data_IF_300039623377
#
_entry.id   IF_300039623377
#
_cell.length_a   1.000
_cell.length_b   1.000
_cell.length_c   1.000
_cell.angle_alpha   90.00
_cell.angle_beta   90.00
_cell.angle_gamma   90.00
#
_symmetry.space_group_name_H-M   'P 1'
#
loop_
_entity.id
_entity.type
_entity.pdbx_description
1 polymer ?
#
# COMPACT_ATOMS: atom_id res chain seq x y z
N UNK A 1 -24.10 -64.46 -37.42
CA UNK A 1 -24.31 -63.35 -36.46
C UNK A 1 -23.41 -62.55 -36.87
N UNK A 2 -23.68 -60.90 -37.15
CA UNK A 2 -24.05 -59.78 -36.67
C UNK A 2 -23.41 -59.60 -35.33
N UNK A 3 -23.00 -58.15 -35.42
CA UNK A 3 -22.90 -56.87 -34.78
C UNK A 3 -21.68 -56.88 -33.46
N UNK A 4 -21.57 -55.92 -32.88
CA UNK A 4 -20.88 -54.55 -33.38
C UNK A 4 -20.26 -53.90 -31.99
N UNK A 5 -19.65 -52.83 -32.45
CA UNK A 5 -19.70 -51.39 -31.85
C UNK A 5 -19.38 -51.37 -30.52
N UNK A 6 -18.16 -50.24 -30.22
CA UNK A 6 -18.79 -49.16 -29.26
C UNK A 6 -17.94 -49.61 -27.95
N UNK A 7 -17.35 -48.59 -27.31
CA UNK A 7 -17.00 -47.26 -26.11
C UNK A 7 -17.73 -47.96 -24.78
N UNK A 8 -17.06 -47.90 -23.92
CA UNK A 8 -16.68 -46.60 -22.63
C UNK A 8 -15.80 -47.09 -21.75
N UNK A 9 -15.34 -45.51 -21.94
CA UNK A 9 -14.57 -44.65 -20.73
C UNK A 9 -14.22 -45.82 -19.02
N UNK A 10 -13.01 -45.51 -18.78
CA UNK A 10 -13.05 -45.24 -17.03
C UNK A 10 -11.87 -43.71 -16.93
N UNK A 11 -12.38 -43.21 -16.27
CA UNK A 11 -11.45 -42.02 -15.45
C UNK A 11 -10.91 -42.43 -14.39
N UNK A 12 -9.83 -42.21 -13.97
CA UNK A 12 -9.04 -41.86 -12.16
C UNK A 12 -7.70 -42.00 -12.53
N UNK A 13 -7.00 -40.77 -13.23
CA UNK A 13 -6.92 -39.70 -11.35
C UNK A 13 -5.79 -40.19 -10.17
N UNK A 14 -4.35 -40.88 -10.26
CA UNK A 14 -4.34 -39.30 -9.76
C UNK A 14 -2.36 -39.45 -9.51
N UNK A 15 -1.70 -38.12 -9.84
CA UNK A 15 -0.57 -37.81 -8.89
C UNK A 15 0.71 -38.32 -9.75
N UNK A 16 1.12 -37.83 -10.81
CA UNK A 16 2.94 -37.84 -11.10
C UNK A 16 2.89 -36.35 -11.75
N UNK A 17 3.80 -35.86 -10.62
CA UNK A 17 5.04 -34.79 -10.94
C UNK A 17 4.50 -34.13 -11.87
N UNK A 18 4.33 -32.86 -11.98
CA UNK A 18 4.54 -31.70 -13.19
C UNK A 18 5.17 -30.62 -12.49
N UNK A 19 6.65 -30.88 -12.53
CA UNK A 19 7.42 -29.32 -12.57
C UNK A 19 7.34 -28.43 -13.93
N UNK A 20 6.63 -27.18 -13.29
CA UNK A 20 6.35 -26.28 -14.05
C UNK A 20 6.96 -25.31 -13.57
N UNK A 21 8.30 -25.52 -14.35
CA UNK A 21 9.00 -23.97 -13.82
C UNK A 21 8.14 -22.78 -14.98
N UNK A 22 7.28 -22.05 -14.13
CA UNK A 22 6.32 -21.16 -14.30
C UNK A 22 7.12 -19.62 -14.53
N UNK A 23 8.18 -19.62 -15.91
CA UNK A 23 8.42 -18.69 -16.28
C UNK A 23 6.92 -17.23 -16.72
N UNK A 24 6.55 -16.68 -15.41
CA UNK A 24 5.99 -15.91 -15.38
C UNK A 24 6.53 -14.40 -16.26
N UNK A 25 5.55 -13.91 -17.03
CA UNK A 25 5.61 -12.35 -17.85
C UNK A 25 6.24 -11.55 -16.56
N UNK A 26 7.08 -10.34 -17.27
CA UNK A 26 7.69 -9.43 -16.07
C UNK A 26 6.59 -8.86 -15.46
N UNK A 27 5.11 -8.60 -16.71
CA UNK A 27 4.75 -8.06 -15.97
C UNK A 27 3.37 -8.02 -15.05
N UNK A 28 3.32 -9.74 -14.47
CA UNK A 28 2.28 -10.19 -13.58
C UNK A 28 3.42 -9.59 -12.15
N UNK A 29 4.44 -9.44 -11.97
CA UNK A 29 4.55 -9.12 -10.79
C UNK A 29 4.61 -7.85 -10.31
N UNK A 30 4.79 -6.97 -11.10
CA UNK A 30 4.39 -5.81 -11.11
C UNK A 30 2.52 -5.51 -10.59
N UNK A 31 1.60 -6.00 -10.84
CA UNK A 31 0.82 -5.98 -10.43
C UNK A 31 0.63 -7.27 -9.05
N UNK A 32 1.46 -8.13 -8.74
CA UNK A 32 1.01 -8.70 -7.46
C UNK A 32 2.00 -7.94 -6.46
N UNK A 33 3.01 -7.42 -6.81
CA UNK A 33 3.53 -6.41 -5.83
C UNK A 33 2.84 -5.37 -5.32
N UNK A 34 1.16 -4.90 -5.63
CA UNK A 34 0.35 -3.95 -5.39
C UNK A 34 0.27 -4.12 -3.34
N UNK A 35 1.36 -2.64 -2.84
CA UNK A 35 1.11 -2.27 -1.59
C UNK A 35 -0.45 -1.81 -1.58
N UNK A 36 -1.56 -3.09 -1.23
CA UNK A 36 -3.04 -2.39 -1.06
C UNK A 36 -3.54 -3.00 -0.06
N UNK A 37 -3.44 -2.68 1.31
CA UNK A 37 -5.01 -2.75 2.32
C UNK A 37 -5.76 -1.76 2.24
N UNK A 38 -5.49 -0.93 1.33
CA UNK A 38 -7.12 0.02 1.64
C UNK A 38 -7.16 -0.08 0.09
N UNK A 39 -8.70 0.53 -0.05
CA UNK A 39 -8.99 0.45 -1.96
C UNK A 39 -8.71 1.64 -2.32
N UNK A 40 -7.65 1.56 -3.14
CA UNK A 40 -7.35 2.53 -4.24
C UNK A 40 -8.47 3.23 -5.13
N UNK A 41 -8.33 4.77 -5.39
CA UNK A 41 -9.63 4.64 -5.79
C UNK A 41 -8.89 6.00 -6.91
N UNK A 42 -9.46 6.12 -7.88
CA UNK A 42 -8.89 6.55 -9.61
C UNK A 42 -9.86 7.70 -9.69
N UNK A 43 -9.60 8.92 -9.30
CA UNK A 43 -10.05 10.34 -9.90
C UNK A 43 -9.97 11.02 -11.18
N UNK A 44 -8.81 11.12 -11.69
CA UNK A 44 -8.02 11.59 -12.83
C UNK A 44 -6.81 10.88 -12.86
N UNK A 45 -6.92 8.93 -14.03
CA UNK A 45 -6.07 8.41 -13.91
C UNK A 45 -4.66 8.88 -14.47
N UNK A 46 -3.38 8.66 -14.01
CA UNK A 46 -2.37 9.62 -14.25
C UNK A 46 -2.17 11.21 -14.10
N UNK A 47 -3.27 11.52 -12.67
CA UNK A 47 -2.36 12.47 -12.50
C UNK A 47 -2.72 12.68 -10.50
N UNK A 48 -1.17 13.26 -10.73
CA UNK A 48 -1.18 12.54 -8.86
C UNK A 48 -2.08 13.74 -7.85
N UNK A 49 -2.24 12.94 -7.14
CA UNK A 49 -3.18 13.46 -5.86
C UNK A 49 -2.74 13.91 -4.61
N UNK A 50 -2.72 15.30 -4.60
CA UNK A 50 -2.10 16.66 -3.59
C UNK A 50 -3.89 16.57 -2.58
N UNK A 51 -3.90 15.24 -1.27
CA UNK A 51 -4.78 15.73 -0.66
C UNK A 51 -4.50 16.09 0.86
N UNK A 52 -3.34 16.12 1.12
CA UNK A 52 -2.97 16.43 2.51
C UNK A 52 -1.93 17.88 2.86
N UNK A 53 -2.05 18.98 3.45
CA UNK A 53 -1.38 19.83 3.44
C UNK A 53 -0.09 19.42 3.95
N UNK A 54 0.99 20.61 4.23
CA UNK A 54 2.11 20.63 4.83
C UNK A 54 1.71 20.13 6.18
N UNK A 55 2.83 18.53 6.26
CA UNK A 55 3.58 17.84 7.25
C UNK A 55 4.82 18.30 8.35
N UNK A 56 4.29 17.73 9.72
CA UNK A 56 5.59 17.87 10.56
C UNK A 56 5.87 16.62 10.24
N UNK A 57 7.28 16.33 10.47
CA UNK A 57 8.11 14.57 11.13
C UNK A 57 8.64 15.04 12.18
N UNK A 58 8.50 13.55 12.53
CA UNK A 58 9.99 13.05 14.11
C UNK A 58 10.13 11.96 13.77
N UNK A 59 11.56 11.46 14.24
CA UNK A 59 12.05 9.89 14.70
C UNK A 59 11.46 9.79 15.33
N UNK A 60 10.60 8.72 15.97
CA UNK A 60 10.15 8.16 17.10
C UNK A 60 11.20 6.98 17.97
N UNK A 61 11.70 6.25 17.23
CA UNK A 61 13.06 4.61 17.48
C UNK A 61 13.52 4.43 16.38
N UNK A 62 14.54 3.64 16.46
CA UNK A 62 15.43 3.24 15.52
C UNK A 62 14.96 1.69 14.74
N UNK A 63 14.06 1.72 14.78
CA UNK A 63 12.99 0.58 14.82
C UNK A 63 12.70 0.63 13.20
N UNK A 64 12.21 1.31 12.75
CA UNK A 64 11.54 1.40 11.62
C UNK A 64 12.23 0.59 10.04
N UNK A 65 11.90 0.93 8.96
CA UNK A 65 11.69 -0.02 8.36
C UNK A 65 12.95 -0.11 7.32
N UNK A 66 13.16 -1.04 6.76
CA UNK A 66 14.92 -0.87 5.57
C UNK A 66 14.46 -0.04 4.53
N UNK A 67 15.45 1.16 4.81
CA UNK A 67 15.49 2.11 3.78
C UNK A 67 15.07 1.88 2.33
N UNK A 68 15.51 0.60 1.57
CA UNK A 68 15.58 0.20 0.09
C UNK A 68 14.20 -0.41 0.02
N UNK A 69 13.32 -0.70 0.82
CA UNK A 69 11.71 -1.28 0.50
C UNK A 69 10.84 -0.43 0.40
N UNK A 70 11.49 1.17 1.34
CA UNK A 70 10.65 2.38 1.20
C UNK A 70 11.16 3.22 0.15
N UNK A 71 12.41 3.26 -0.13
CA UNK A 71 12.97 3.47 -2.07
C UNK A 71 11.94 3.15 -3.05
N UNK A 72 11.75 1.84 -2.90
CA UNK A 72 10.98 0.86 -3.76
C UNK A 72 9.30 1.48 -4.00
N UNK A 73 8.80 1.58 -3.15
CA UNK A 73 7.78 2.10 -2.64
C UNK A 73 7.49 3.02 -2.96
N UNK A 74 7.72 4.35 -2.21
CA UNK A 74 7.99 5.65 -3.29
C UNK A 74 8.18 5.33 -5.03
N UNK A 75 9.17 4.93 -5.22
CA UNK A 75 9.56 4.67 -7.06
C UNK A 75 8.19 4.03 -7.52
N UNK A 76 7.72 2.79 -6.88
CA UNK A 76 6.56 2.34 -7.60
C UNK A 76 4.70 3.63 -7.49
N UNK A 77 5.24 4.06 -6.40
CA UNK A 77 3.61 5.41 -6.31
C UNK A 77 4.01 5.98 -7.43
N UNK A 78 5.29 7.04 -7.55
CA UNK A 78 5.68 8.20 -8.47
C UNK A 78 5.44 7.73 -9.81
N UNK A 79 5.56 6.49 -10.48
CA UNK A 79 5.75 5.84 -12.11
C UNK A 79 4.33 5.41 -11.80
N UNK A 80 3.72 5.32 -11.20
CA UNK A 80 1.97 4.27 -11.35
C UNK A 80 1.46 5.61 -10.47
N UNK A 81 1.36 6.78 -10.87
CA UNK A 81 0.07 7.53 -10.44
C UNK A 81 -1.69 7.20 -10.58
N UNK A 82 -1.64 6.01 -9.80
CA UNK A 82 -3.17 5.31 -9.47
C UNK A 82 -4.25 6.01 -8.56
N UNK A 83 -3.75 7.05 -8.18
CA UNK A 83 -5.01 7.96 -7.60
C UNK A 83 -4.97 8.41 -5.93
N UNK A 84 -5.59 7.92 -5.30
CA UNK A 84 -5.43 7.68 -3.90
C UNK A 84 -6.27 6.95 -2.84
N UNK A 85 -5.82 7.01 -1.56
CA UNK A 85 -6.42 5.64 -0.54
C UNK A 85 -7.77 6.90 0.20
N UNK A 86 -8.74 5.75 0.67
CA UNK A 86 -9.55 6.37 1.62
C UNK A 86 -8.89 5.19 3.07
N UNK A 87 -8.40 5.87 3.66
CA UNK A 87 -7.70 4.96 4.58
C UNK A 87 -8.85 5.11 6.01
N UNK A 88 -9.30 3.76 6.06
CA UNK A 88 -9.56 3.77 7.55
C UNK A 88 -11.62 3.96 7.07
N UNK A 89 -12.11 3.09 7.84
CA UNK A 89 -13.46 4.04 8.55
C UNK A 89 -13.52 4.20 10.38
N UNK A 90 -13.12 5.26 10.43
CA UNK A 90 -12.72 5.55 12.14
C UNK A 90 -13.88 5.91 12.08
N UNK A 91 -13.68 5.06 14.20
CA UNK A 91 -14.93 5.27 14.88
C UNK A 91 -14.69 6.65 15.36
N UNK A 92 -16.04 7.17 16.22
CA UNK A 92 -15.86 8.46 16.86
C UNK A 92 -14.56 8.90 17.78
N UNK A 93 -13.53 7.63 18.31
CA UNK A 93 -12.91 8.19 19.34
C UNK A 93 -11.51 7.87 17.98
N UNK A 94 -11.36 7.56 16.60
CA UNK A 94 -10.12 8.25 15.87
C UNK A 94 -9.15 7.44 16.38
N UNK A 95 -8.81 6.75 17.31
CA UNK A 95 -7.46 6.57 18.11
C UNK A 95 -6.31 5.11 17.37
N UNK A 96 -7.45 4.43 16.73
CA UNK A 96 -6.64 3.28 16.06
C UNK A 96 -5.71 3.74 14.95
N UNK A 97 -4.59 3.27 14.57
CA UNK A 97 -4.03 3.27 13.82
C UNK A 97 -4.56 2.39 12.73
N UNK A 98 -4.60 2.74 11.29
CA UNK A 98 -4.87 1.97 10.07
C UNK A 98 -4.10 2.33 8.91
N UNK A 99 -3.18 0.93 8.56
CA UNK A 99 -2.67 0.78 7.51
C UNK A 99 -2.98 0.81 6.18
N UNK A 100 -3.10 2.13 5.79
CA UNK A 100 -3.09 2.28 3.91
C UNK A 100 -2.75 1.99 2.74
N UNK A 101 -1.50 1.77 3.15
CA UNK A 101 -0.09 1.11 2.09
C UNK A 101 1.16 0.39 2.51
N UNK A 102 1.85 -0.76 2.25
CA UNK A 102 2.75 -1.56 2.46
C UNK A 102 3.48 -2.21 1.31
N UNK A 103 4.87 -2.11 1.69
CA UNK A 103 6.19 -2.63 0.57
C UNK A 103 6.59 -3.59 1.63
N UNK A 104 6.56 -4.92 1.90
CA UNK A 104 7.70 -5.57 2.55
C UNK A 104 7.39 -5.28 4.07
N UNK A 105 9.18 -4.19 4.07
CA UNK A 105 9.52 -3.91 5.75
C UNK A 105 8.80 -2.33 5.85
N UNK A 106 8.59 -1.57 4.69
CA UNK A 106 7.94 -0.14 4.83
C UNK A 106 6.27 -0.38 4.90
N UNK A 107 5.87 0.27 5.88
CA UNK A 107 3.93 0.07 5.88
C UNK A 107 4.17 2.17 6.43
N UNK A 108 3.16 2.21 5.63
CA UNK A 108 2.45 3.48 6.30
C UNK A 108 1.05 3.52 6.55
N UNK A 109 0.68 3.96 7.88
CA UNK A 109 -0.56 4.11 8.57
C UNK A 109 -1.22 5.67 9.18
N UNK A 110 -1.83 5.83 9.51
CA UNK A 110 -2.85 6.77 9.59
C UNK A 110 -3.77 6.49 11.08
N UNK A 111 -3.98 7.77 11.69
CA UNK A 111 -4.67 7.79 13.00
C UNK A 111 -5.51 9.22 12.63
N UNK A 112 -6.90 9.48 13.22
CA UNK A 112 -7.40 11.00 13.23
C UNK A 112 -7.02 11.49 14.66
N UNK A 113 -6.63 12.42 14.99
CA UNK A 113 -6.12 13.43 15.92
C UNK A 113 -7.20 14.44 16.20
N UNK A 114 -8.21 14.44 15.54
CA UNK A 114 -9.79 15.62 15.46
C UNK A 114 -10.85 15.15 16.70
N UNK A 115 -10.85 14.17 16.98
CA UNK A 115 -11.61 13.08 17.72
C UNK A 115 -13.06 12.90 16.52
N UNK A 116 -12.95 13.17 15.72
CA UNK A 116 -14.18 12.77 14.36
C UNK A 116 -13.22 10.99 13.90
N UNK A 117 -15.01 10.80 13.63
CA UNK A 117 -15.10 9.51 12.99
C UNK A 117 -14.79 9.16 10.91
N UNK A 118 -14.99 8.70 10.24
CA UNK A 118 -15.21 8.30 8.74
C UNK A 118 -13.47 8.50 8.09
N UNK A 119 -12.99 8.27 6.93
CA UNK A 119 -12.24 7.86 6.18
C UNK A 119 -11.74 9.09 6.22
N UNK A 120 -10.15 8.78 5.82
CA UNK A 120 -9.20 9.54 5.62
C UNK A 120 -8.74 9.62 4.21
N UNK A 121 -8.84 10.78 3.57
CA UNK A 121 -8.05 10.43 1.75
C UNK A 121 -6.89 10.66 2.16
N UNK A 122 -5.43 9.93 1.36
CA UNK A 122 -4.38 9.76 1.18
C UNK A 122 -4.00 10.24 -0.18
N UNK A 123 -3.46 11.03 -1.09
CA UNK A 123 -3.02 10.65 -2.26
C UNK A 123 -1.48 10.34 -2.84
N UNK A 124 -1.20 9.64 -4.16
CA UNK A 124 -0.44 9.07 -4.49
C UNK A 124 0.91 10.28 -4.18
N UNK A 125 0.68 11.25 -4.34
CA UNK A 125 1.65 12.87 -3.85
C UNK A 125 2.17 12.84 -2.56
N UNK A 126 1.14 12.64 -1.78
CA UNK A 126 0.90 12.83 -0.46
C UNK A 126 2.14 11.66 -0.02
N UNK A 127 1.82 10.40 -0.93
CA UNK A 127 2.98 9.51 -0.11
C UNK A 127 4.21 9.69 -0.55
N UNK A 128 4.45 10.27 -1.94
CA UNK A 128 5.52 10.49 -2.46
C UNK A 128 6.15 11.67 -1.53
N UNK A 129 5.73 12.33 -1.23
CA UNK A 129 6.22 13.98 -0.28
C UNK A 129 6.39 13.45 0.84
N UNK A 130 6.48 12.89 1.21
CA UNK A 130 6.28 12.21 2.88
C UNK A 130 7.82 11.26 2.64
N UNK A 131 7.47 10.39 1.88
CA UNK A 131 8.73 9.20 1.81
C UNK A 131 10.10 10.36 1.56
N UNK A 132 10.05 11.01 0.06
CA UNK A 132 10.89 12.10 -0.15
C UNK A 132 11.22 12.75 1.46
N UNK A 133 10.73 13.43 1.92
CA UNK A 133 10.79 13.84 3.38
C UNK A 133 11.97 13.14 4.33
N UNK A 134 11.31 12.21 4.40
CA UNK A 134 12.03 11.40 5.30
C UNK A 134 13.25 10.34 4.87
N UNK A 135 13.22 10.00 3.87
CA UNK A 135 14.61 9.94 3.27
C UNK A 135 15.68 10.91 2.91
N UNK A 136 15.32 11.85 2.94
CA UNK A 136 16.21 13.63 2.47
C UNK A 136 16.49 13.60 4.59
N UNK A 137 15.96 13.54 5.08
CA UNK A 137 16.04 13.59 6.65
C UNK A 137 16.88 12.73 7.38
N UNK A 138 16.13 11.23 7.12
CA UNK A 138 17.05 10.09 7.73
C UNK A 138 17.67 9.14 6.96
N UNK A 139 18.06 9.22 5.88
CA UNK A 139 18.73 7.93 5.12
C UNK A 139 19.92 7.94 5.86
N UNK A 140 20.29 7.58 7.06
CA UNK A 140 21.10 6.97 7.43
C UNK A 140 21.54 5.76 7.54
N UNK A 141 22.17 4.91 6.75
CA UNK A 141 22.59 3.73 6.85
C UNK A 141 21.27 2.62 5.87
N UNK A 142 21.12 1.71 6.40
CA UNK A 142 20.13 0.57 5.77
C UNK A 142 18.54 0.49 6.37
N UNK A 143 18.46 1.20 7.80
CA UNK A 143 17.75 1.07 8.31
C UNK A 143 17.20 2.85 8.42
N UNK A 144 15.57 2.99 8.03
CA UNK A 144 15.04 4.39 8.65
C UNK A 144 14.40 4.14 9.94
N UNK A 145 14.67 5.20 10.89
CA UNK A 145 14.17 5.26 12.45
C UNK A 145 12.19 4.91 11.54
N UNK A 146 11.44 4.98 12.80
CA UNK A 146 10.03 4.92 12.75
C UNK A 146 9.94 6.68 12.28
N UNK A 147 9.12 6.94 11.87
CA UNK A 147 8.93 8.40 11.83
C UNK A 147 7.40 8.95 11.27
N UNK A 148 7.18 9.44 12.33
CA UNK A 148 5.66 9.98 12.86
C UNK A 148 5.37 11.85 12.32
N UNK A 149 4.50 12.18 12.03
CA UNK A 149 4.05 13.50 12.01
C UNK A 149 2.58 13.84 11.47
N UNK A 150 2.42 15.15 11.91
CA UNK A 150 1.08 15.42 11.64
C UNK A 150 0.40 16.37 10.76
N UNK A 151 -0.90 16.09 10.02
CA UNK A 151 -1.05 17.06 8.92
C UNK A 151 -2.62 17.17 8.52
N UNK A 152 -2.94 17.82 8.03
CA UNK A 152 -4.63 17.72 7.66
C UNK A 152 -4.76 17.48 6.47
N UNK A 153 -5.66 16.56 6.17
CA UNK A 153 -6.27 16.03 4.37
C UNK A 153 -7.31 16.18 4.27
N UNK A 154 -7.72 16.55 3.00
CA UNK A 154 -8.94 16.92 2.30
C UNK A 154 -9.55 16.09 1.17
N UNK A 155 -10.48 16.21 0.74
CA UNK A 155 -11.06 15.65 -0.55
C UNK A 155 -12.89 16.19 -0.36
N UNK A 156 -13.40 16.20 -1.20
CA UNK A 156 -14.48 16.75 -1.28
C UNK A 156 -15.26 17.58 0.14
N UNK A 157 -16.22 16.39 0.97
CA UNK A 157 -16.78 16.85 2.28
C UNK A 157 -15.79 16.46 3.25
N UNK A 158 -14.93 15.39 2.70
CA UNK A 158 -13.84 15.03 3.58
C UNK A 158 -12.61 15.76 4.23
N UNK A 159 -12.63 15.98 5.48
CA UNK A 159 -11.29 16.74 6.42
C UNK A 159 -10.92 16.02 7.69
N UNK A 160 -9.70 15.61 7.70
CA UNK A 160 -9.28 14.88 8.72
C UNK A 160 -8.12 15.48 9.18
N UNK A 161 -7.86 15.68 10.29
CA UNK A 161 -6.52 16.23 11.39
C UNK A 161 -6.07 14.80 11.48
N UNK A 162 -4.66 14.42 10.69
CA UNK A 162 -4.26 13.46 11.32
C UNK A 162 -3.31 13.00 11.76
N UNK A 163 -2.33 12.15 12.49
CA UNK A 163 -0.89 11.29 12.59
C UNK A 163 -1.08 10.24 11.55
N UNK A 164 0.28 10.72 10.69
CA UNK A 164 1.00 9.57 10.10
C UNK A 164 1.80 8.94 10.50
N UNK A 165 2.26 7.60 10.67
CA UNK A 165 3.42 6.74 11.05
C UNK A 165 4.31 5.88 9.43
N UNK A 166 5.66 6.12 9.08
CA UNK A 166 6.49 5.05 8.39
C UNK A 166 7.01 4.41 9.34
N UNK A 167 6.69 3.13 9.26
CA UNK A 167 6.82 2.30 10.14
C UNK A 167 7.49 0.68 9.74
N UNK A 168 8.12 0.21 10.64
CA UNK A 168 8.25 -1.34 10.07
C UNK A 168 6.64 -2.75 10.60
N UNK A 169 7.07 -3.18 9.34
CA UNK A 169 5.60 -3.61 9.23
C UNK A 169 5.81 -5.24 10.17
#
# INVERSE_FOLDING_TARGET
MILSSLSTIFLLLLAGSYSNALQLHPRVNERLARALLAETYIDTPGTPQDLCGNSTFEAVDHEGPLQYDCEYLMNITEHNPDGFWMAGDFGRDGTAWAEFTRLRSCGIRVRRTDGQGGDVPFGDQDVVDLMNSVLTEFSVGDRLPTVQGQMTCSKYTSRAAVEWQIFNV
#
